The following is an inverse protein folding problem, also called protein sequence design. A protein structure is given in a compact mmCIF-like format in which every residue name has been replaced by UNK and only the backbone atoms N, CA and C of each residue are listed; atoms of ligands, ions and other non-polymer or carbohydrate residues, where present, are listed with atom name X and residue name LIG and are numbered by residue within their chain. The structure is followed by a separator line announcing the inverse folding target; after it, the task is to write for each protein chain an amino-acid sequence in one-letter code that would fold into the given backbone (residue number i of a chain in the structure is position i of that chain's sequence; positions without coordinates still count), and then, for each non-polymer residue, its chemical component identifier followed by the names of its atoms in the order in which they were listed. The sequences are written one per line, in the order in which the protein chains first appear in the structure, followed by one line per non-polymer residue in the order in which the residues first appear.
data_IF_794860964476
#
_entry.id   IF_794860964476
#
_cell.length_a   1.000
_cell.length_b   1.000
_cell.length_c   1.000
_cell.angle_alpha   90.00
_cell.angle_beta   90.00
_cell.angle_gamma   90.00
#
_symmetry.space_group_name_H-M   'P 1'
#
loop_
_entity.id
_entity.type
_entity.pdbx_description
1 polymer ?
#
# COMPACT_ATOMS: atom_id res chain seq x y z
N UNK A 1 2.63 -15.44 6.32
CA UNK A 1 3.42 -16.66 6.68
C UNK A 1 3.33 -18.00 5.76
N UNK A 2 1.93 -18.53 6.24
CA UNK A 2 1.67 -19.65 5.59
C UNK A 2 1.84 -19.97 4.24
N UNK A 3 1.35 -18.96 3.23
CA UNK A 3 1.37 -19.11 1.67
C UNK A 3 3.06 -18.84 1.55
N UNK A 4 4.32 -17.62 2.39
CA UNK A 4 5.53 -17.71 2.23
C UNK A 4 6.11 -19.05 2.42
N UNK A 5 5.76 -20.09 3.59
CA UNK A 5 6.26 -21.28 3.59
C UNK A 5 5.92 -22.14 2.92
N UNK A 6 4.85 -21.91 1.66
CA UNK A 6 4.72 -23.22 0.58
C UNK A 6 5.70 -22.50 -0.49
N UNK A 7 5.63 -21.19 -0.61
CA UNK A 7 6.37 -20.57 -1.87
C UNK A 7 7.94 -20.84 -1.74
N UNK A 8 8.30 -20.10 -0.73
CA UNK A 8 9.99 -20.14 -0.46
C UNK A 8 10.49 -21.43 -1.19
N UNK A 9 10.25 -23.40 -0.68
CA UNK A 9 11.01 -23.84 -1.06
C UNK A 9 10.91 -24.34 -2.84
N UNK A 10 9.65 -24.00 -3.37
CA UNK A 10 9.79 -24.15 -4.70
C UNK A 10 10.08 -22.69 -5.24
N UNK A 11 10.00 -21.60 -4.86
CA UNK A 11 10.83 -20.74 -5.71
C UNK A 11 11.68 -21.02 -5.36
N UNK A 12 12.96 -21.48 -4.31
CA UNK A 12 14.17 -21.58 -4.35
C UNK A 12 14.68 -22.60 -4.93
N UNK A 13 13.85 -23.99 -5.26
CA UNK A 13 14.55 -24.61 -6.08
C UNK A 13 14.31 -24.22 -7.61
N UNK A 14 13.43 -23.49 -8.36
CA UNK A 14 13.79 -22.68 -9.30
C UNK A 14 14.79 -21.88 -9.94
N UNK A 15 14.47 -20.89 -8.71
CA UNK A 15 15.56 -20.45 -8.91
C UNK A 15 16.99 -21.04 -9.11
N UNK A 16 17.29 -21.78 -8.47
CA UNK A 16 18.70 -22.38 -7.96
C UNK A 16 18.73 -23.31 -9.88
N UNK A 17 17.65 -24.40 -10.01
CA UNK A 17 17.17 -25.29 -11.50
C UNK A 17 17.82 -24.27 -12.67
N UNK A 18 18.47 -22.82 -12.93
CA UNK A 18 19.08 -22.28 -13.87
C UNK A 18 17.87 -22.10 -15.05
N UNK A 19 16.67 -22.19 -14.61
CA UNK A 19 15.34 -22.48 -16.12
C UNK A 19 14.99 -20.63 -15.66
N UNK A 20 15.53 -19.75 -15.36
CA UNK A 20 15.02 -18.11 -15.44
C UNK A 20 16.32 -17.78 -16.04
N UNK A 21 15.90 -16.75 -17.00
CA UNK A 21 16.93 -15.74 -17.55
C UNK A 21 16.45 -14.27 -16.61
N UNK A 22 16.41 -13.83 -16.87
CA UNK A 22 16.17 -11.78 -16.42
C UNK A 22 15.68 -11.74 -15.60
N UNK A 23 14.82 -12.08 -14.71
CA UNK A 23 14.01 -12.09 -13.80
C UNK A 23 15.12 -12.52 -12.33
N UNK A 24 15.68 -13.33 -12.56
CA UNK A 24 16.65 -14.52 -11.59
C UNK A 24 17.59 -13.28 -11.09
N UNK A 25 18.30 -12.68 -12.08
CA UNK A 25 19.18 -11.68 -12.36
C UNK A 25 18.34 -10.18 -11.11
N UNK A 26 17.40 -9.75 -11.49
CA UNK A 26 16.95 -8.81 -10.71
C UNK A 26 15.96 -9.03 -9.10
N UNK A 27 15.80 -10.48 -9.01
CA UNK A 27 15.26 -11.00 -8.11
C UNK A 27 16.70 -11.11 -6.88
N UNK A 28 17.58 -11.52 -7.47
CA UNK A 28 19.29 -11.10 -6.93
C UNK A 28 19.94 -9.99 -6.67
N UNK A 29 19.28 -8.82 -7.48
CA UNK A 29 19.76 -7.60 -7.28
C UNK A 29 18.72 -6.66 -6.06
N UNK A 30 17.81 -7.58 -5.95
CA UNK A 30 16.66 -6.59 -4.95
C UNK A 30 16.81 -7.24 -3.66
N UNK A 31 17.37 -8.93 -3.49
CA UNK A 31 18.75 -9.55 -2.42
C UNK A 31 19.76 -8.72 -1.79
N UNK A 32 20.11 -8.41 -2.83
CA UNK A 32 21.29 -7.65 -2.27
C UNK A 32 20.71 -5.56 -1.48
N UNK A 33 20.32 -5.25 -2.32
CA UNK A 33 19.81 -3.98 -1.45
C UNK A 33 18.95 -4.36 -0.02
N UNK A 34 18.04 -5.47 -0.31
CA UNK A 34 17.55 -5.49 0.94
C UNK A 34 18.84 -5.98 1.92
N UNK A 35 19.66 -7.05 1.82
CA UNK A 35 20.46 -7.28 2.53
C UNK A 35 21.52 -5.81 2.97
N UNK A 36 22.15 -5.27 2.48
CA UNK A 36 22.73 -3.83 2.69
C UNK A 36 21.50 -2.82 3.64
N UNK A 37 20.32 -2.85 3.37
CA UNK A 37 19.27 -2.30 4.54
C UNK A 37 19.58 -3.29 5.72
N UNK A 38 19.41 -4.34 5.71
CA UNK A 38 19.11 -5.64 6.60
C UNK A 38 21.00 -5.13 7.00
N UNK A 39 22.02 -5.57 7.02
CA UNK A 39 23.72 -4.77 7.24
C UNK A 39 23.47 -3.68 7.95
N UNK A 40 23.20 -2.51 7.08
CA UNK A 40 23.11 -0.89 8.12
C UNK A 40 22.11 -1.06 8.97
N UNK A 41 21.26 -1.82 8.90
CA UNK A 41 20.19 -2.58 10.17
C UNK A 41 20.70 -3.03 11.52
N UNK A 42 21.60 -3.70 11.25
CA UNK A 42 22.28 -4.78 12.18
C UNK A 42 23.57 -3.88 12.67
N UNK A 43 23.95 -3.20 11.79
CA UNK A 43 24.81 -2.04 12.24
C UNK A 43 25.08 -1.01 13.74
N UNK A 44 23.38 -0.19 13.40
CA UNK A 44 22.80 0.46 13.99
C UNK A 44 22.68 -0.11 15.04
N UNK A 45 21.44 -1.17 15.35
CA UNK A 45 21.19 -1.85 16.81
C UNK A 45 22.74 -2.43 17.41
N UNK A 46 23.11 -3.12 16.69
CA UNK A 46 24.69 -3.28 17.79
C UNK A 46 25.39 -2.12 18.09
N UNK A 47 25.92 -0.92 17.26
CA UNK A 47 26.21 0.16 17.03
C UNK A 47 25.58 0.64 18.84
N UNK A 48 24.41 0.93 18.63
CA UNK A 48 23.68 1.63 19.79
C UNK A 48 23.13 0.38 20.62
N UNK A 49 23.77 -0.60 20.88
CA UNK A 49 23.07 -1.61 22.05
C UNK A 49 21.69 -1.91 22.38
N UNK A 50 21.05 -1.67 21.25
CA UNK A 50 18.86 -1.31 20.80
C UNK A 50 18.44 -3.01 20.67
N UNK A 51 17.41 -3.85 21.33
CA UNK A 51 17.07 -4.90 20.81
C UNK A 51 16.31 -4.94 19.58
N UNK A 52 16.10 -4.07 18.85
CA UNK A 52 14.89 -3.34 18.35
C UNK A 52 15.47 -3.98 16.06
N UNK A 53 14.98 -5.20 16.47
CA UNK A 53 15.13 -5.77 15.18
C UNK A 53 14.47 -5.42 13.61
N UNK A 54 13.69 -4.88 13.96
CA UNK A 54 12.49 -4.28 12.56
C UNK A 54 13.30 -4.10 11.36
N UNK A 55 13.98 -3.65 11.39
CA UNK A 55 14.61 -3.32 9.51
C UNK A 55 16.15 -4.16 9.36
N UNK A 56 16.82 -5.11 10.49
CA UNK A 56 17.84 -5.53 10.63
C UNK A 56 17.44 -6.95 9.88
N UNK A 57 16.57 -7.24 9.66
CA UNK A 57 15.85 -8.15 9.22
C UNK A 57 15.23 -8.25 8.00
N UNK A 58 15.10 -7.07 7.06
CA UNK A 58 14.51 -6.89 6.37
C UNK A 58 13.82 -7.69 4.57
N UNK A 59 15.99 -8.27 5.08
CA UNK A 59 16.34 -9.07 3.95
C UNK A 59 14.75 -10.62 4.08
N UNK A 60 14.80 -11.21 5.30
CA UNK A 60 13.89 -12.09 5.60
C UNK A 60 12.57 -11.63 4.73
N UNK A 61 11.99 -10.40 5.62
CA UNK A 61 10.75 -9.93 5.05
C UNK A 61 10.90 -9.79 3.76
N UNK A 62 11.78 -9.42 2.94
CA UNK A 62 11.29 -9.29 1.62
C UNK A 62 11.10 -10.86 0.61
N UNK A 63 11.90 -11.62 1.55
CA UNK A 63 11.62 -13.07 0.98
C UNK A 63 10.67 -13.81 0.97
N UNK A 64 10.12 -13.48 2.00
CA UNK A 64 8.55 -13.96 2.74
C UNK A 64 7.48 -13.02 1.48
N UNK A 65 7.15 -11.60 1.32
CA UNK A 65 6.92 -11.31 0.29
C UNK A 65 6.66 -12.02 -0.97
N UNK A 66 7.96 -11.76 -1.34
CA UNK A 66 8.06 -12.72 -2.57
C UNK A 66 7.72 -13.76 -2.78
N UNK A 67 8.10 -14.77 -1.85
CA UNK A 67 7.38 -16.10 -1.84
C UNK A 67 5.75 -16.47 -1.63
N UNK A 68 5.58 -15.10 -1.01
CA UNK A 68 3.83 -15.49 -1.15
C UNK A 68 3.37 -14.79 -2.39
N UNK A 69 3.78 -14.01 -3.04
CA UNK A 69 3.11 -13.36 -4.23
C UNK A 69 3.68 -14.46 -5.19
N UNK A 70 4.72 -15.07 -5.24
CA UNK A 70 5.13 -16.75 -5.70
C UNK A 70 3.93 -17.57 -6.00
N UNK A 71 3.57 -17.75 -5.03
CA UNK A 71 2.63 -18.86 -4.55
C UNK A 71 1.15 -18.61 -5.07
N UNK A 72 1.13 -16.96 -4.41
CA UNK A 72 -0.71 -17.01 -5.16
C UNK A 72 -0.61 -16.79 -7.04
N UNK A 73 0.48 -16.14 -7.63
CA UNK A 73 0.60 -16.03 -8.54
C UNK A 73 0.68 -17.02 -9.34
N UNK A 74 1.95 -18.59 -8.81
CA UNK A 74 1.52 -19.36 -9.36
C UNK A 74 0.06 -20.35 -9.27
N UNK A 75 -0.96 -20.05 -8.36
CA UNK A 75 -2.32 -20.81 -8.01
C UNK A 75 -3.02 -20.16 -9.31
N UNK A 76 -2.84 -18.50 -9.59
CA UNK A 76 -4.03 -17.76 -10.25
C UNK A 76 -3.42 -18.39 -11.43
N UNK A 77 -2.28 -18.41 -11.95
CA UNK A 77 -1.99 -19.32 -13.40
C UNK A 77 -2.49 -20.58 -13.19
N UNK A 78 -2.20 -21.72 -12.31
CA UNK A 78 -2.53 -23.07 -12.57
C UNK A 78 -4.45 -22.93 -12.67
N UNK A 79 -5.13 -22.16 -12.15
CA UNK A 79 -6.69 -21.75 -12.33
C UNK A 79 -7.09 -21.48 -13.88
N UNK A 80 -6.17 -20.55 -14.27
CA UNK A 80 -6.74 -19.85 -15.62
C UNK A 80 -6.00 -20.32 -16.70
N UNK A 81 -4.67 -21.27 -16.68
CA UNK A 81 -3.63 -21.75 -17.65
C UNK A 81 -2.52 -20.96 -17.79
N UNK A 82 -3.22 -19.04 -17.54
CA UNK A 82 -2.01 -18.32 -18.14
C UNK A 82 -2.60 -17.25 -16.98
N UNK A 83 -1.11 -16.48 -16.92
CA UNK A 83 -1.66 -15.22 -15.74
C UNK A 83 -0.67 -13.79 -16.62
N UNK A 84 -1.71 -13.32 -16.36
CA UNK A 84 -1.53 -11.46 -16.97
C UNK A 84 -1.34 -10.69 -16.49
N UNK A 85 -0.81 -9.56 -16.41
CA UNK A 85 -1.20 -7.97 -15.46
C UNK A 85 -2.79 -7.89 -15.22
N UNK A 86 -3.48 -7.52 -16.75
CA UNK A 86 -4.54 -7.62 -15.98
C UNK A 86 -5.55 -8.29 -15.67
N UNK A 87 -5.51 -9.79 -15.31
CA UNK A 87 -5.72 -10.43 -14.78
C UNK A 87 -6.11 -10.28 -13.24
N UNK A 88 -4.16 -10.53 -12.98
CA UNK A 88 -3.84 -10.17 -11.71
C UNK A 88 -4.42 -8.58 -10.26
N UNK A 89 -4.54 -7.49 -11.40
CA UNK A 89 -5.22 -6.74 -11.30
C UNK A 89 -6.79 -6.98 -10.71
N UNK A 90 -7.42 -7.52 -11.29
CA UNK A 90 -8.96 -7.91 -11.75
C UNK A 90 -8.96 -8.32 -10.60
N UNK A 91 -8.13 -9.28 -9.53
CA UNK A 91 -8.15 -10.21 -8.37
C UNK A 91 -7.96 -9.18 -7.49
N UNK A 92 -6.87 -8.53 -7.75
CA UNK A 92 -6.38 -7.25 -6.25
C UNK A 92 -7.73 -6.33 -5.95
N UNK A 93 -8.98 -6.18 -7.34
CA UNK A 93 -9.79 -4.88 -7.00
C UNK A 93 -10.83 -5.87 -6.63
N UNK A 94 -11.09 -7.35 -7.01
CA UNK A 94 -12.11 -8.04 -6.10
C UNK A 94 -11.45 -8.23 -4.66
N UNK A 95 -10.66 -8.28 -4.73
CA UNK A 95 -10.41 -8.79 -2.98
C UNK A 95 -10.28 -6.99 -1.91
N UNK A 96 -9.98 -6.08 -2.67
CA UNK A 96 -10.22 -4.92 -1.98
C UNK A 96 -11.29 -4.46 -2.27
N UNK A 97 -12.40 -4.92 -2.86
CA UNK A 97 -13.54 -5.02 -2.92
C UNK A 97 -14.45 -5.72 -1.71
N UNK A 98 -13.97 -7.08 -1.99
CA UNK A 98 -14.38 -8.12 -0.51
C UNK A 98 -14.24 -7.42 1.48
N UNK A 99 -12.65 -6.67 1.09
CA UNK A 99 -12.29 -6.50 2.22
C UNK A 99 -13.03 -5.58 2.51
N UNK A 100 -13.39 -4.01 1.73
CA UNK A 100 -14.39 -3.07 2.13
C UNK A 100 -15.52 -3.58 2.81
N UNK A 101 -16.45 -4.85 1.74
CA UNK A 101 -17.70 -5.29 1.80
C UNK A 101 -17.34 -5.56 3.69
N UNK A 102 -16.12 -6.52 3.93
CA UNK A 102 -16.16 -7.47 5.34
C UNK A 102 -15.92 -6.52 6.42
N UNK A 103 -15.38 -5.26 6.36
CA UNK A 103 -15.31 -4.17 7.17
C UNK A 103 -16.60 -3.18 7.48
N UNK A 104 -17.42 -3.51 6.95
CA UNK A 104 -18.78 -3.11 6.83
C UNK A 104 -20.14 -3.91 7.64
N UNK A 105 -19.63 -5.39 7.56
CA UNK A 105 -19.92 -6.63 8.11
C UNK A 105 -19.57 -6.42 9.81
N UNK A 106 -18.06 -6.81 9.58
CA UNK A 106 -17.57 -6.66 10.94
C UNK A 106 -17.84 -5.71 11.55
N UNK A 107 -18.42 -4.33 11.14
CA UNK A 107 -18.55 -3.21 12.25
C UNK A 107 -20.22 -3.35 12.86
N UNK A 108 -21.12 -4.01 11.57
CA UNK A 108 -22.02 -3.75 11.53
C UNK A 108 -22.91 -4.93 12.62
N UNK A 109 -21.97 -6.14 12.55
CA UNK A 109 -22.40 -7.62 13.48
C UNK A 109 -21.52 -7.86 14.78
N UNK A 110 -21.92 -6.74 15.70
CA UNK A 110 -20.86 -7.54 16.62
C UNK A 110 -20.65 -9.23 17.19
N UNK A 111 -21.16 -10.08 16.92
CA UNK A 111 -20.65 -11.63 16.89
C UNK A 111 -19.78 -11.67 15.66
N UNK A 112 -19.40 -11.43 14.64
CA UNK A 112 -18.83 -11.37 13.90
C UNK A 112 -17.22 -10.59 14.18
N UNK A 113 -17.42 -9.18 14.53
CA UNK A 113 -16.26 -8.59 14.97
C UNK A 113 -15.71 -9.72 16.13
N UNK A 114 -16.55 -9.72 16.66
CA UNK A 114 -15.97 -11.01 18.17
C UNK A 114 -14.66 -12.07 17.47
N UNK A 115 -15.60 -13.01 16.64
CA UNK A 115 -15.13 -13.82 15.81
C UNK A 115 -13.41 -13.57 15.19
N UNK A 116 -13.36 -12.50 14.71
CA UNK A 116 -12.54 -12.05 14.11
C UNK A 116 -11.11 -11.38 14.70
N UNK A 117 -12.02 -10.77 16.21
CA UNK A 117 -11.27 -9.65 16.86
C UNK A 117 -10.03 -10.79 17.73
N UNK A 118 -10.80 -12.32 18.00
CA UNK A 118 -10.10 -13.67 18.66
C UNK A 118 -8.95 -14.34 17.43
N UNK A 119 -9.20 -14.32 16.34
CA UNK A 119 -8.60 -15.01 15.70
C UNK A 119 -7.32 -14.50 14.82
N UNK A 120 -7.80 -12.91 14.37
CA UNK A 120 -6.77 -12.17 13.54
C UNK A 120 -6.71 -10.51 14.45
N UNK A 121 -4.97 -10.91 14.41
CA UNK A 121 -4.39 -9.62 15.61
C UNK A 121 -4.34 -8.75 14.67
N UNK A 122 -4.67 -7.50 14.71
CA UNK A 122 -4.54 -6.69 13.45
C UNK A 122 -4.57 -5.16 14.03
N UNK A 123 -3.97 -5.08 15.55
CA UNK A 123 -4.14 -3.55 16.08
C UNK A 123 -4.80 -3.03 16.44
N UNK A 124 -5.96 -4.42 17.25
CA UNK A 124 -7.28 -3.71 18.08
C UNK A 124 -6.96 -3.38 19.33
N UNK A 125 -5.86 -3.34 19.57
CA UNK A 125 -4.95 -2.98 20.78
C UNK A 125 -5.61 -1.14 20.52
N UNK A 126 -5.06 -0.61 19.55
CA UNK A 126 -4.49 0.95 19.36
C UNK A 126 -6.29 1.31 18.72
N UNK A 127 -6.82 0.34 18.38
CA UNK A 127 -7.88 0.87 17.89
C UNK A 127 -9.49 1.08 19.07
N UNK A 128 -9.10 -0.07 19.92
CA UNK A 128 -9.80 -0.28 21.60
C UNK A 128 -9.25 1.02 22.29
N UNK A 129 -8.17 1.44 22.39
CA UNK A 129 -7.81 2.41 23.20
C UNK A 129 -8.19 3.71 22.83
N UNK A 130 -8.15 3.93 21.37
CA UNK A 130 -8.07 5.57 20.77
C UNK A 130 -9.22 6.34 20.84
N UNK A 131 -10.47 5.34 21.42
CA UNK A 131 -11.62 5.67 20.72
C UNK A 131 -11.60 5.99 19.33
N UNK A 132 -11.41 5.59 18.23
CA UNK A 132 -11.33 6.38 16.58
C UNK A 132 -12.07 4.93 16.37
N UNK A 133 -13.29 5.72 16.00
CA UNK A 133 -14.42 4.62 14.95
C UNK A 133 -13.81 4.51 14.07
N UNK A 134 -13.19 3.88 13.31
CA UNK A 134 -12.12 3.18 12.43
C UNK A 134 -13.02 2.26 11.70
N UNK A 135 -12.94 1.42 10.52
CA UNK A 135 -13.58 0.54 10.06
C UNK A 135 -11.94 -0.17 9.82
N UNK A 136 -12.23 -1.55 9.76
CA UNK A 136 -11.48 -3.13 9.62
C UNK A 136 -11.58 -3.72 8.73
N UNK A 137 -10.76 -4.07 7.83
CA UNK A 137 -11.37 -5.83 7.14
C UNK A 137 -10.32 -6.70 8.09
N UNK A 138 -10.48 -8.09 7.45
CA UNK A 138 -9.54 -8.97 7.76
C UNK A 138 -8.05 -8.91 7.17
N UNK A 139 -7.54 -8.53 8.21
CA UNK A 139 -5.84 -8.48 7.91
C UNK A 139 -5.64 -6.88 7.26
N UNK A 140 -6.62 -6.07 7.11
CA UNK A 140 -6.91 -4.75 6.21
C UNK A 140 -7.17 -3.60 7.23
N UNK A 141 -6.14 -3.08 8.01
CA UNK A 141 -6.56 -1.94 8.85
C UNK A 141 -5.08 -1.07 9.14
N UNK A 142 -5.63 0.12 9.23
CA UNK A 142 -4.73 0.92 9.60
C UNK A 142 -3.94 1.81 8.56
N UNK A 143 -2.94 2.21 8.45
CA UNK A 143 -1.88 2.41 7.13
C UNK A 143 -1.69 1.74 6.44
N UNK A 144 -1.19 -0.02 6.88
CA UNK A 144 -1.08 -0.88 5.90
C UNK A 144 -2.44 -1.03 4.94
N UNK A 145 -3.57 -1.08 4.84
CA UNK A 145 -4.39 -1.20 4.10
C UNK A 145 -4.34 -0.10 3.61
N UNK A 146 -4.31 1.31 4.00
CA UNK A 146 -4.70 2.75 3.36
C UNK A 146 -3.65 2.86 2.05
N UNK A 147 -2.35 2.09 2.48
CA UNK A 147 -1.45 2.41 1.33
C UNK A 147 -1.39 1.34 0.29
N UNK A 148 -2.10 0.24 0.47
CA UNK A 148 -2.61 -0.73 -0.57
C UNK A 148 -3.66 -0.18 -1.28
N UNK A 149 -4.71 0.32 -0.53
CA UNK A 149 -6.08 0.96 -0.86
C UNK A 149 -6.04 2.18 -2.14
N UNK A 150 -4.67 3.22 -1.53
CA UNK A 150 -4.16 3.97 -2.02
C UNK A 150 -2.98 3.56 -3.70
N UNK A 151 -2.54 2.50 -3.81
CA UNK A 151 -1.90 1.86 -4.72
C UNK A 151 -3.26 0.74 -5.49
N UNK A 152 -4.19 0.47 -5.17
CA UNK A 152 -5.24 -0.21 -6.20
C UNK A 152 -5.90 1.29 -6.98
N UNK A 153 -6.17 2.05 -6.40
CA UNK A 153 -6.67 3.21 -6.82
C UNK A 153 -6.32 3.98 -8.15
N UNK A 154 -4.58 3.88 -8.13
CA UNK A 154 -3.99 4.54 -9.07
C UNK A 154 -4.53 3.63 -9.98
N UNK A 155 -3.98 2.61 -9.78
CA UNK A 155 -4.18 0.77 -10.74
C UNK A 155 -5.39 0.89 -11.88
N UNK A 156 -6.54 1.00 -10.75
CA UNK A 156 -7.67 1.03 -11.55
C UNK A 156 -7.85 2.41 -12.43
N UNK A 157 -7.18 3.91 -11.91
CA UNK A 157 -7.18 4.62 -13.05
C UNK A 157 -6.43 4.56 -14.10
N UNK A 158 -5.21 3.87 -13.96
CA UNK A 158 -4.47 3.30 -15.62
C UNK A 158 -5.41 2.76 -16.26
N UNK A 159 -6.05 1.76 -15.23
CA UNK A 159 -7.07 0.37 -16.36
C UNK A 159 -7.87 1.02 -16.89
N UNK A 160 -8.93 1.71 -16.50
CA UNK A 160 -10.20 2.78 -17.06
C UNK A 160 -9.36 3.49 -17.94
N UNK A 161 -8.40 4.10 -17.95
CA UNK A 161 -7.56 5.06 -19.29
C UNK A 161 -7.24 4.42 -20.47
N UNK A 162 -6.63 2.76 -19.77
CA UNK A 162 -6.36 1.88 -21.19
C UNK A 162 -7.76 1.13 -21.74
N UNK A 163 -9.02 1.48 -21.02
CA UNK A 163 -10.10 1.05 -21.71
C UNK A 163 -10.60 2.15 -22.75
N UNK A 164 -10.42 3.39 -22.54
CA UNK A 164 -10.54 4.29 -22.74
C UNK A 164 -10.00 4.66 -24.52
N UNK A 165 -9.17 3.68 -24.42
CA UNK A 165 -8.25 3.26 -25.55
C UNK A 165 -9.04 2.35 -26.85
N UNK A 166 -9.28 1.30 -25.84
CA UNK A 166 -9.65 0.18 -26.48
C UNK A 166 -11.25 -0.26 -26.56
N UNK A 167 -11.34 -1.48 -27.24
CA UNK A 167 -12.63 -1.70 -27.49
C UNK A 167 -13.33 -1.98 -26.01
N UNK A 168 -12.85 -2.42 -24.54
CA UNK A 168 -13.40 -2.25 -23.43
C UNK A 168 -14.17 -1.58 -22.37
N UNK A 169 -14.57 -0.19 -23.29
CA UNK A 169 -15.18 0.67 -22.79
C UNK A 169 -16.45 0.32 -21.75
N UNK A 170 -17.02 -0.86 -22.10
CA UNK A 170 -18.26 -0.94 -21.31
C UNK A 170 -18.05 -1.74 -20.16
N UNK A 171 -16.85 -2.00 -19.24
CA UNK A 171 -16.23 -2.25 -17.88
C UNK A 171 -15.80 -1.07 -17.22
N UNK A 172 -16.11 -0.05 -17.74
CA UNK A 172 -15.72 1.77 -17.44
C UNK A 172 -16.04 1.49 -16.07
N UNK A 173 -17.51 1.80 -16.19
CA UNK A 173 -18.72 1.83 -15.10
C UNK A 173 -18.67 0.48 -13.89
N UNK A 174 -18.01 -0.39 -14.26
CA UNK A 174 -17.47 -1.06 -13.34
C UNK A 174 -16.93 -0.79 -12.65
N UNK A 175 -15.43 -0.52 -13.26
CA UNK A 175 -14.06 -0.29 -12.22
C UNK A 175 -14.49 1.25 -11.19
N UNK A 176 -15.11 1.55 -11.96
CA UNK A 176 -15.53 3.37 -11.26
C UNK A 176 -16.05 2.78 -10.16
N UNK A 177 -17.58 1.96 -10.05
CA UNK A 177 -18.40 1.77 -8.77
C UNK A 177 -17.30 0.96 -8.04
N UNK A 178 -16.45 -0.28 -8.18
CA UNK A 178 -14.91 -0.14 -7.41
C UNK A 178 -14.19 0.96 -6.70
N UNK A 179 -13.54 1.86 -7.68
CA UNK A 179 -13.00 2.82 -7.06
C UNK A 179 -13.53 3.60 -6.21
N UNK A 180 -15.13 4.43 -6.53
CA UNK A 180 -15.54 5.16 -5.62
C UNK A 180 -16.01 4.09 -4.36
N UNK A 181 -16.48 2.99 -4.28
CA UNK A 181 -16.53 1.66 -2.72
C UNK A 181 -15.12 1.78 -2.02
N UNK A 182 -13.91 1.95 -3.09
CA UNK A 182 -12.49 1.43 -2.24
C UNK A 182 -12.24 3.47 -1.71
N UNK A 183 -12.62 4.12 -2.77
CA UNK A 183 -12.31 5.74 -1.94
C UNK A 183 -13.04 5.77 -0.94
N UNK A 184 -14.24 5.67 -0.89
CA UNK A 184 -15.19 6.21 0.51
C UNK A 184 -14.87 4.83 1.78
N UNK A 185 -14.73 3.68 1.74
CA UNK A 185 -14.48 2.90 2.53
C UNK A 185 -13.06 2.54 2.87
N UNK A 186 -12.64 2.45 2.12
CA UNK A 186 -10.65 2.69 2.36
C UNK A 186 -10.30 3.60 2.77
N UNK A 187 -11.33 5.35 2.90
CA UNK A 187 -10.93 6.17 3.69
C UNK A 187 -11.61 6.19 5.32
N UNK A 188 -12.78 5.37 5.20
CA UNK A 188 -13.05 4.77 6.82
C UNK A 188 -12.34 4.05 7.58
N UNK A 189 -11.30 3.31 6.74
CA UNK A 189 -10.54 2.37 7.12
C UNK A 189 -8.91 3.36 7.56
N UNK A 190 -8.49 3.79 6.31
CA UNK A 190 -7.58 5.03 6.72
C UNK A 190 -7.29 5.98 5.84
N UNK A 191 -7.36 7.40 6.64
CA UNK A 191 -7.13 8.22 5.53
C UNK A 191 -5.97 8.39 4.00
N UNK A 192 -5.16 7.57 4.87
CA UNK A 192 -3.98 7.33 3.67
C UNK A 192 -4.01 6.91 2.38
N UNK A 193 -5.61 6.58 2.05
CA UNK A 193 -6.19 6.13 0.96
C UNK A 193 -6.46 7.34 0.01
N UNK A 194 -6.78 8.58 0.63
CA UNK A 194 -6.76 9.83 0.27
C UNK A 194 -5.42 10.09 -1.32
N UNK A 195 -4.51 9.60 -0.38
CA UNK A 195 -3.58 9.90 -1.72
C UNK A 195 -3.21 9.02 -2.37
N UNK A 196 -3.70 7.86 -2.96
CA UNK A 196 -4.57 7.48 -4.48
C UNK A 196 -5.46 7.50 -5.03
N UNK A 197 -6.42 8.10 -3.95
CA UNK A 197 -7.62 9.22 -4.74
C UNK A 197 -7.53 10.54 -5.60
N UNK A 198 -6.12 11.14 -4.63
CA UNK A 198 -5.76 12.74 -5.35
C UNK A 198 -4.83 12.22 -6.71
N UNK A 199 -3.71 11.22 -6.78
CA UNK A 199 -3.50 10.42 -7.78
C UNK A 199 -3.75 10.10 -8.91
N UNK A 200 -4.73 9.29 -8.40
CA UNK A 200 -5.61 8.93 -9.47
C UNK A 200 -6.50 9.87 -10.14
N UNK A 201 -7.51 10.42 -9.82
CA UNK A 201 -7.77 11.52 -10.30
C UNK A 201 -6.69 12.65 -11.07
N UNK A 202 -5.50 13.27 -10.59
CA UNK A 202 -4.64 13.62 -11.62
C UNK A 202 -3.93 13.19 -12.70
N UNK A 203 -3.89 11.83 -12.40
CA UNK A 203 -3.83 10.97 -13.13
C UNK A 203 -4.77 11.17 -14.63
N UNK A 204 -6.19 11.00 -14.59
CA UNK A 204 -7.43 11.08 -15.68
C UNK A 204 -7.22 12.37 -16.08
N UNK A 205 -7.05 13.27 -14.85
CA UNK A 205 -7.12 15.18 -15.74
C UNK A 205 -5.90 15.37 -16.68
N UNK A 206 -4.78 14.60 -16.18
CA UNK A 206 -3.53 15.23 -17.15
C UNK A 206 -3.71 14.20 -18.47
N UNK A 207 -4.29 13.05 -18.49
CA UNK A 207 -4.42 12.12 -19.31
C UNK A 207 -5.60 12.16 -20.38
N UNK A 208 -6.65 12.81 -19.70
CA UNK A 208 -7.97 13.77 -20.62
C UNK A 208 -7.34 14.83 -20.88
N UNK A 209 -6.39 15.29 -20.90
CA UNK A 209 -5.94 16.61 -21.34
C UNK A 209 -6.60 17.97 -21.03
N UNK A 210 -7.50 17.86 -19.76
CA UNK A 210 -8.27 18.73 -18.44
C UNK A 210 -7.05 19.78 -18.08
N UNK A 211 -6.10 19.60 -17.85
CA UNK A 211 -4.81 20.07 -17.11
C UNK A 211 -4.12 21.30 -18.22
N UNK A 212 -4.48 20.60 -19.67
CA UNK A 212 -3.57 21.20 -20.58
C UNK A 212 -4.55 22.13 -21.86
N UNK A 213 -5.89 22.27 -20.87
CA UNK A 213 -6.78 22.56 -22.08
C UNK A 213 -7.19 21.68 -23.25
N UNK A 214 -6.60 21.13 -23.69
CA UNK A 214 -6.64 20.18 -24.61
C UNK A 214 -7.57 18.88 -24.31
N UNK A 215 -8.77 18.93 -24.56
CA UNK A 215 -9.36 18.06 -24.36
C UNK A 215 -9.61 16.71 -25.49
N UNK A 216 -9.56 15.71 -24.73
CA UNK A 216 -9.39 14.73 -25.56
C UNK A 216 -11.08 13.55 -25.80
N UNK A 217 -11.87 13.72 -26.36
CA UNK A 217 -13.00 13.13 -26.70
C UNK A 217 -12.80 11.87 -26.57
N UNK A 218 -11.88 11.12 -26.41
CA UNK A 218 -11.98 9.78 -26.33
C UNK A 218 -12.18 9.36 -24.57
N UNK A 219 -11.76 10.23 -23.52
CA UNK A 219 -12.18 10.19 -22.37
C UNK A 219 -13.20 10.65 -21.94
N UNK A 220 -14.57 11.08 -22.67
CA UNK A 220 -15.92 11.65 -22.61
C UNK A 220 -16.84 10.54 -21.90
N UNK A 221 -16.53 9.29 -22.45
CA UNK A 221 -17.02 8.08 -21.73
C UNK A 221 -16.74 8.23 -20.08
N UNK A 222 -15.31 8.33 -19.60
CA UNK A 222 -15.11 8.20 -18.44
C UNK A 222 -15.91 9.14 -17.56
N UNK A 223 -15.73 10.44 -18.23
CA UNK A 223 -15.80 11.66 -17.07
C UNK A 223 -17.34 11.64 -17.25
N UNK A 224 -18.38 11.33 -18.01
CA UNK A 224 -19.21 11.22 -17.99
C UNK A 224 -20.10 10.37 -16.74
N UNK A 225 -19.45 8.76 -16.85
CA UNK A 225 -19.41 7.77 -15.96
C UNK A 225 -19.42 8.11 -14.67
N UNK A 226 -17.94 8.79 -14.46
CA UNK A 226 -17.23 9.50 -13.06
C UNK A 226 -18.21 10.51 -12.43
N UNK A 227 -19.07 11.44 -13.47
CA UNK A 227 -19.96 12.36 -12.56
C UNK A 227 -21.12 11.43 -12.08
N UNK A 228 -21.82 10.66 -12.78
CA UNK A 228 -23.10 9.72 -12.66
C UNK A 228 -22.87 9.00 -11.48
N UNK A 229 -21.52 8.10 -10.76
CA UNK A 229 -21.59 7.28 -9.96
C UNK A 229 -20.57 8.31 -8.78
N UNK A 230 -19.85 9.87 -8.97
CA UNK A 230 -19.90 10.49 -7.66
C UNK A 230 -21.47 10.67 -7.26
N UNK A 231 -21.92 11.17 -8.42
CA UNK A 231 -23.64 11.82 -7.88
C UNK A 231 -24.11 11.02 -6.71
N UNK A 232 -24.13 9.50 -7.60
CA UNK A 232 -24.78 7.97 -7.10
C UNK A 232 -23.94 7.97 -5.60
N UNK A 233 -23.00 8.34 -5.05
CA UNK A 233 -22.11 7.95 -4.39
C UNK A 233 -22.47 9.05 -3.07
N UNK A 234 -22.71 10.10 -3.74
CA UNK A 234 -22.92 11.48 -2.87
C UNK A 234 -24.06 11.32 -2.13
N UNK A 235 -25.17 10.71 -2.94
CA UNK A 235 -26.71 10.16 -2.70
C UNK A 235 -26.66 9.21 -1.36
N UNK A 236 -25.76 8.40 -1.90
CA UNK A 236 -26.00 6.89 -0.80
C UNK A 236 -25.33 7.34 0.49
N UNK A 237 -23.93 8.36 0.20
CA UNK A 237 -23.43 8.54 2.00
C UNK A 237 -23.95 9.42 2.14
N UNK A 238 -25.41 9.91 1.83
CA UNK A 238 -26.00 11.31 2.54
C UNK A 238 -27.43 10.37 2.83
N UNK A 239 -27.49 9.70 2.52
CA UNK A 239 -28.50 8.69 2.80
C UNK A 239 -27.92 7.68 3.94
N UNK A 240 -27.01 6.97 3.92
CA UNK A 240 -26.50 6.29 5.18
C UNK A 240 -25.90 7.33 6.39
N UNK A 241 -25.61 8.91 6.11
CA UNK A 241 -25.28 9.14 7.14
C UNK A 241 -26.62 9.45 7.95
N UNK A 242 -28.01 10.01 7.27
CA UNK A 242 -28.65 9.87 8.04
C UNK A 242 -29.69 8.75 8.66
N UNK A 243 -29.63 7.99 7.64
CA UNK A 243 -30.48 6.38 8.19
C UNK A 243 -29.48 4.92 8.69
N UNK A 244 -28.31 5.54 8.65
CA UNK A 244 -27.62 4.12 9.14
C UNK A 244 -26.72 4.33 10.23
N UNK A 245 -27.15 3.69 11.57
CA UNK A 245 -26.48 3.97 12.37
C UNK A 245 -24.92 4.00 12.71
N UNK A 246 -24.02 4.73 13.45
CA UNK A 246 -22.33 5.02 13.56
C UNK A 246 -22.05 5.27 11.92
N UNK A 247 -22.36 5.54 10.87
CA UNK A 247 -22.11 6.15 9.33
C UNK A 247 -21.46 7.16 9.85
N UNK A 248 -22.09 8.52 10.55
CA UNK A 248 -21.89 9.38 10.61
C UNK A 248 -20.93 9.97 10.99
N UNK A 249 -20.26 9.31 12.26
CA UNK A 249 -18.97 9.35 12.35
C UNK A 249 -17.96 8.69 11.78
N UNK A 250 -17.95 7.74 10.89
CA UNK A 250 -16.92 7.10 10.56
C UNK A 250 -16.69 8.07 8.67
N UNK A 251 -17.83 8.56 8.26
CA UNK A 251 -17.83 9.69 7.25
C UNK A 251 -17.36 11.14 7.51
N UNK A 252 -17.51 11.25 8.78
CA UNK A 252 -17.29 12.46 9.83
C UNK A 252 -15.09 11.60 9.73
N UNK A 253 -15.09 11.14 10.56
CA UNK A 253 -13.79 10.52 10.44
C UNK A 253 -13.18 10.37 8.65
N UNK A 254 -13.69 9.94 7.52
CA UNK A 254 -13.05 9.90 6.59
C UNK A 254 -13.02 11.45 5.91
N UNK A 255 -14.26 12.14 5.95
CA UNK A 255 -13.76 13.46 5.04
C UNK A 255 -13.96 14.11 5.95
N UNK A 256 -13.42 14.19 7.52
CA UNK A 256 -13.05 15.40 8.04
C UNK A 256 -13.05 17.23 8.18
N UNK A 257 -12.07 17.34 6.76
CA UNK A 257 -11.49 18.44 6.01
C UNK A 257 -12.82 18.84 5.39
N UNK A 258 -13.62 17.98 4.73
CA UNK A 258 -14.84 18.45 4.02
C UNK A 258 -16.34 19.32 4.73
N UNK A 259 -15.99 18.32 5.96
CA UNK A 259 -17.12 18.84 7.33
C UNK A 259 -16.54 19.86 7.90
N UNK A 260 -15.18 20.06 8.24
CA UNK A 260 -14.56 20.94 8.88
C UNK A 260 -14.77 22.59 7.80
N UNK A 261 -14.53 22.62 7.01
CA UNK A 261 -14.90 23.32 5.91
C UNK A 261 -16.24 24.14 5.63
N UNK A 262 -17.06 23.24 6.02
CA UNK A 262 -18.80 23.27 6.01
C UNK A 262 -19.04 23.97 7.23
N UNK A 263 -18.82 23.33 8.48
CA UNK A 263 -19.19 23.58 9.68
C UNK A 263 -18.12 25.07 10.22
N UNK A 264 -16.73 24.81 9.91
CA UNK A 264 -16.12 25.81 10.48
C UNK A 264 -15.99 26.85 9.61
N UNK A 265 -15.52 27.03 8.29
CA UNK A 265 -15.21 28.01 7.18
C UNK A 265 -13.70 27.64 7.09
N UNK A 266 -12.99 26.43 7.80
CA UNK A 266 -11.67 26.40 7.87
C UNK A 266 -11.38 25.09 7.49
N UNK A 267 -10.56 24.96 6.49
CA UNK A 267 -10.27 23.26 6.05
C UNK A 267 -8.86 22.82 7.74
N UNK A 268 -9.45 21.89 8.69
CA UNK A 268 -8.88 21.06 9.69
C UNK A 268 -8.89 19.25 9.32
N UNK A 269 -7.85 18.91 9.85
CA UNK A 269 -8.32 17.70 9.84
C UNK A 269 -7.02 17.30 11.00
N UNK A 270 -7.52 17.00 11.94
CA UNK A 270 -6.75 16.45 13.08
C UNK A 270 -5.41 15.37 13.03
N UNK A 271 -5.83 14.36 11.84
CA UNK A 271 -4.69 13.52 11.69
C UNK A 271 -3.35 14.88 11.21
N UNK A 272 -3.58 15.70 10.12
CA UNK A 272 -3.00 16.80 9.64
C UNK A 272 -1.97 17.34 10.66
N UNK A 273 -2.67 17.85 11.79
CA UNK A 273 -2.61 18.68 12.87
C UNK A 273 -1.53 18.09 13.81
N UNK A 274 -1.95 16.79 13.64
CA UNK A 274 -1.37 15.49 14.75
C UNK A 274 -0.02 15.26 14.08
N UNK A 275 0.27 15.17 12.68
CA UNK A 275 1.38 14.95 11.57
C UNK A 275 2.53 16.18 11.81
N UNK A 276 2.21 17.57 11.91
CA UNK A 276 2.83 18.57 12.44
C UNK A 276 3.35 18.59 13.29
N UNK A 277 3.02 18.28 14.71
CA UNK A 277 3.80 17.78 15.68
C UNK A 277 4.56 16.80 15.71
N UNK A 278 4.40 15.73 14.95
CA UNK A 278 5.44 14.41 14.29
C UNK A 278 6.51 14.34 13.80
N UNK A 279 6.69 15.81 12.80
CA UNK A 279 7.88 16.37 12.16
C UNK A 279 9.25 16.43 12.88
N UNK A 280 9.76 15.17 14.01
CA UNK A 280 10.81 15.15 15.01
C UNK A 280 12.37 15.02 13.71
N UNK A 281 12.83 16.10 13.77
CA UNK A 281 14.62 15.68 13.42
C UNK A 281 15.86 15.88 14.04
N UNK A 282 16.51 14.56 13.37
CA UNK A 282 17.54 14.20 14.59
C UNK A 282 18.30 15.42 14.92
N UNK A 283 18.63 15.67 16.43
CA UNK A 283 19.32 16.83 16.62
C UNK A 283 21.14 16.44 16.70
N UNK A 284 21.55 15.21 16.10
CA UNK A 284 22.83 14.75 16.82
C UNK A 284 23.18 14.18 14.75
N UNK A 285 24.47 15.04 14.29
CA UNK A 285 25.14 14.04 13.21
C UNK A 285 25.12 12.51 13.47
N UNK A 286 25.10 11.92 14.65
CA UNK A 286 25.56 10.45 14.95
C UNK A 286 24.26 9.78 14.47
N UNK A 287 22.72 10.56 15.18
CA UNK A 287 21.39 9.75 14.85
C UNK A 287 21.60 10.36 13.05
N UNK A 288 21.67 11.23 12.55
CA UNK A 288 21.72 11.62 11.09
C UNK A 288 22.63 10.37 9.99
N UNK A 289 23.71 9.78 10.53
CA UNK A 289 24.40 8.79 9.94
C UNK A 289 24.02 7.04 10.50
N UNK A 290 23.92 7.03 11.39
CA UNK A 290 23.87 5.80 11.88
C UNK A 290 22.59 5.20 12.27
N UNK A 291 21.80 6.60 12.96
CA UNK A 291 20.85 6.07 13.18
C UNK A 291 21.00 6.06 15.08
N UNK A 292 19.50 5.61 15.69
CA UNK A 292 19.59 5.61 17.35
C UNK A 292 19.19 4.14 17.48
N UNK A 293 19.05 3.23 16.22
CA UNK A 293 18.71 1.55 16.61
C UNK A 293 16.70 1.40 16.90
N UNK A 294 16.55 2.02 16.69
CA UNK A 294 14.98 2.49 17.39
C UNK A 294 13.82 2.48 16.00
N UNK A 295 13.00 1.28 15.78
CA UNK A 295 12.17 1.99 15.15
C UNK A 295 10.48 1.73 15.55
N UNK A 296 10.17 0.76 17.03
CA UNK A 296 9.20 1.33 17.54
C UNK A 296 9.29 1.43 18.96
N UNK A 297 8.44 1.67 19.84
CA UNK A 297 8.61 2.44 20.63
C UNK A 297 9.64 1.60 22.09
N UNK A 298 10.50 2.26 22.21
CA UNK A 298 11.65 1.48 23.11
C UNK A 298 11.28 0.78 24.60
N UNK A 299 9.68 1.59 24.95
CA UNK A 299 9.32 0.54 26.25
C UNK A 299 8.81 -0.69 26.12
N UNK A 300 8.49 -0.97 24.66
CA UNK A 300 7.52 -1.82 24.28
C UNK A 300 8.68 -3.05 23.91
N UNK A 301 10.18 -2.92 23.99
CA UNK A 301 11.02 -3.99 23.35
C UNK A 301 11.97 -4.04 24.24
N UNK A 302 12.61 -2.98 24.92
CA UNK A 302 13.57 -2.92 26.30
C UNK A 302 13.32 -2.08 26.78
N UNK A 303 13.40 -3.27 27.96
CA UNK A 303 13.05 -3.47 29.55
C UNK A 303 14.21 -2.61 29.91
N UNK A 304 15.54 -2.16 29.93
CA UNK A 304 16.36 -1.31 30.16
C UNK A 304 16.36 0.47 29.74
N UNK A 305 15.05 0.96 28.95
CA UNK A 305 15.00 1.72 28.48
C UNK A 305 14.96 2.74 29.34
N UNK A 306 16.18 3.99 29.46
CA UNK A 306 15.40 4.89 30.64
C UNK A 306 15.63 6.51 30.32
N UNK A 307 14.84 6.52 28.56
CA UNK A 307 14.65 7.30 27.95
C UNK A 307 13.42 8.30 28.63
N UNK A 308 12.94 9.35 27.86
CA UNK A 308 11.46 10.30 28.14
C UNK A 308 10.54 8.96 27.86
N UNK A 309 9.32 9.10 28.51
CA UNK A 309 8.03 8.46 27.95
C UNK A 309 7.74 9.16 26.65
N UNK A 310 7.61 8.29 25.43
CA UNK A 310 7.16 8.65 24.31
C UNK A 310 5.45 8.13 23.62
N UNK A 311 4.58 8.58 23.56
CA UNK A 311 3.30 7.70 23.35
C UNK A 311 3.87 7.39 22.12
N UNK A 312 3.19 6.52 20.58
CA UNK A 312 3.54 5.45 19.53
C UNK A 312 4.41 4.66 19.67
N UNK A 313 5.35 5.70 18.43
CA UNK A 313 6.55 4.99 18.03
C UNK A 313 7.73 5.67 18.64
N UNK A 314 8.73 5.47 17.92
CA UNK A 314 10.24 5.83 18.27
C UNK A 314 10.15 7.59 18.52
N UNK A 315 10.28 8.37 19.08
CA UNK A 315 10.50 10.01 19.13
C UNK A 315 9.46 10.65 18.67
N UNK A 316 8.09 9.72 18.42
CA UNK A 316 6.33 10.42 18.77
C UNK A 316 6.48 10.16 17.46
N UNK A 317 7.44 10.19 16.24
CA UNK A 317 6.61 10.42 14.80
C UNK A 317 6.43 8.71 14.11
N UNK A 318 5.40 9.38 13.21
CA UNK A 318 4.49 8.41 12.60
C UNK A 318 5.30 8.39 11.28
N UNK A 319 6.09 9.38 10.81
CA UNK A 319 6.49 9.95 9.25
C UNK A 319 7.76 9.01 9.41
N UNK A 320 7.33 8.14 7.78
CA UNK A 320 8.32 6.96 7.33
C UNK A 320 9.51 7.76 7.31
N UNK A 321 10.22 8.68 6.69
CA UNK A 321 11.27 8.88 5.84
C UNK A 321 12.20 9.41 7.64
N UNK A 322 11.67 10.05 8.69
CA UNK A 322 12.16 10.31 10.09
C UNK A 322 12.38 9.07 10.84
N UNK A 323 11.05 7.65 10.76
CA UNK A 323 11.47 6.74 11.99
C UNK A 323 12.89 5.91 10.23
N UNK A 324 13.21 5.94 9.39
CA UNK A 324 14.30 4.84 8.97
C UNK A 324 15.07 5.98 9.34
N UNK A 325 15.28 7.08 9.27
CA UNK A 325 16.45 7.79 9.76
C UNK A 325 16.68 7.81 11.06
N UNK A 326 16.03 7.85 12.14
CA UNK A 326 16.50 7.38 13.73
C UNK A 326 16.72 6.15 13.73
N UNK A 327 16.07 4.79 12.55
CA UNK A 327 16.53 3.59 12.89
C UNK A 327 17.68 3.41 12.71
N UNK A 328 18.41 3.50 11.51
CA UNK A 328 19.13 3.15 11.08
C UNK A 328 20.37 4.71 9.87
N UNK A 329 19.94 5.84 9.96
CA UNK A 329 20.53 6.89 9.53
C UNK A 329 19.86 7.16 8.08
N UNK A 330 20.93 7.86 7.35
CA UNK A 330 20.44 8.28 5.65
C UNK A 330 21.03 7.15 5.32
N UNK A 331 22.00 6.25 5.46
CA UNK A 331 22.23 4.97 4.46
C UNK A 331 21.18 3.96 5.08
N UNK A 332 20.86 3.53 5.62
CA UNK A 332 19.31 2.71 5.52
C UNK A 332 18.30 3.59 4.91
N UNK A 333 17.61 5.17 5.19
CA UNK A 333 17.20 5.68 3.77
C UNK A 333 17.09 5.04 2.77
N UNK A 334 18.31 5.38 2.17
CA UNK A 334 18.90 5.62 1.22
C UNK A 334 18.36 3.88 0.48
N UNK A 335 19.21 2.86 1.30
CA UNK A 335 18.83 1.48 0.88
C UNK A 335 17.38 1.27 0.63
N UNK A 336 16.36 1.39 1.74
CA UNK A 336 15.13 1.31 1.38
C UNK A 336 14.47 1.99 0.20
N UNK A 337 15.23 3.01 0.25
CA UNK A 337 14.16 3.97 -1.41
C UNK A 337 15.03 3.01 -2.63
N UNK A 338 16.44 3.02 -2.50
CA UNK A 338 16.68 1.54 -3.18
C UNK A 338 15.73 0.54 -3.60
N UNK A 339 15.74 -0.04 -2.45
CA UNK A 339 14.78 -1.38 -2.65
C UNK A 339 13.43 -0.91 -3.28
N UNK A 340 12.63 -0.07 -2.96
CA UNK A 340 11.70 0.14 -3.72
C UNK A 340 11.45 0.47 -4.97
N UNK A 341 12.57 1.54 -5.24
CA UNK A 341 13.03 2.23 -6.85
C UNK A 341 13.38 0.75 -7.83
N UNK A 342 14.19 0.09 -7.15
CA UNK A 342 14.63 -0.51 -7.97
C UNK A 342 13.17 -2.09 -8.51
N UNK A 343 12.69 -2.29 -7.18
CA UNK A 343 11.53 -3.16 -7.16
C UNK A 343 10.34 -2.54 -8.74
N UNK A 344 10.16 -1.05 -8.59
CA UNK A 344 9.26 -0.44 -9.57
C UNK A 344 9.70 -0.71 -10.59
N UNK A 345 11.32 -0.30 -11.02
CA UNK A 345 12.09 -0.07 -11.74
C UNK A 345 11.79 -1.29 -13.37
N UNK A 346 12.10 -2.45 -11.80
CA UNK A 346 11.99 -4.31 -12.91
C UNK A 346 10.84 -4.26 -13.40
N UNK A 347 9.52 -3.70 -12.76
CA UNK A 347 8.57 -3.87 -12.96
C UNK A 347 8.15 -2.91 -14.50
N UNK A 348 8.80 -1.82 -14.01
CA UNK A 348 8.48 -1.05 -15.96
C UNK A 348 9.19 -1.60 -17.04
N UNK A 349 10.62 -1.89 -16.95
CA UNK A 349 11.14 -2.47 -17.66
C UNK A 349 10.87 -4.09 -18.66
N UNK A 350 10.03 -5.02 -17.60
CA UNK A 350 9.52 -6.10 -17.86
C UNK A 350 8.05 -6.06 -18.18
N UNK A 351 7.25 -5.09 -17.63
CA UNK A 351 6.40 -4.93 -17.85
C UNK A 351 5.92 -3.44 -18.78
N UNK A 352 6.29 -3.02 -19.79
CA UNK A 352 6.69 -1.83 -20.48
C UNK A 352 5.09 -0.79 -20.50
N UNK A 353 4.58 -1.31 -21.37
CA UNK A 353 2.71 -1.26 -21.49
C UNK A 353 2.14 -0.54 -20.02
N UNK A 354 2.75 -1.10 -18.42
CA UNK A 354 2.13 -0.55 -17.48
C UNK A 354 3.28 0.31 -16.94
N UNK A 355 3.53 1.23 -17.69
CA UNK A 355 4.95 1.85 -17.49
C UNK A 355 4.58 2.92 -16.76
N UNK A 356 3.26 3.86 -16.79
CA UNK A 356 2.59 5.15 -16.17
C UNK A 356 2.35 4.23 -14.79
N UNK A 357 1.73 3.21 -14.76
CA UNK A 357 1.02 2.56 -13.84
C UNK A 357 1.83 2.66 -12.29
N UNK A 358 3.30 1.57 -13.23
CA UNK A 358 4.17 1.47 -11.62
C UNK A 358 5.00 3.01 -11.62
N UNK A 359 4.94 3.96 -12.41
CA UNK A 359 5.45 5.26 -11.94
C UNK A 359 4.85 5.84 -10.91
N UNK A 360 3.65 5.69 -10.99
CA UNK A 360 2.42 6.18 -10.18
C UNK A 360 2.53 5.49 -8.75
N UNK A 361 2.92 4.36 -8.76
CA UNK A 361 3.23 3.35 -7.73
C UNK A 361 3.86 3.54 -7.24
N UNK A 362 5.26 3.84 -7.32
CA UNK A 362 6.66 4.36 -7.05
C UNK A 362 6.07 5.58 -6.03
N UNK A 363 5.63 6.54 -6.85
CA UNK A 363 4.67 7.85 -6.71
C UNK A 363 4.32 7.72 -5.26
N UNK A 364 3.02 7.00 -5.14
CA UNK A 364 2.38 6.61 -3.79
C UNK A 364 2.98 6.08 -2.86
N UNK A 365 4.07 5.44 -3.30
CA UNK A 365 5.05 4.29 -1.94
C UNK A 365 5.84 5.94 -1.18
N UNK A 366 6.41 6.64 -2.35
CA UNK A 366 7.04 7.81 -1.62
C UNK A 366 6.32 9.15 -1.05
N UNK A 367 5.19 9.03 -1.32
CA UNK A 367 4.55 10.12 -1.05
C UNK A 367 3.72 9.60 0.27
N UNK A 368 3.48 8.51 0.74
CA UNK A 368 3.05 7.68 1.82
C UNK A 368 3.58 8.03 2.92
N UNK A 369 4.91 8.32 2.42
CA UNK A 369 6.64 7.97 3.38
C UNK A 369 6.32 9.08 4.14
N UNK A 370 5.57 10.32 3.65
CA UNK A 370 5.47 11.33 4.07
C UNK A 370 4.58 11.38 6.08
N UNK A 371 3.74 10.41 5.59
CA UNK A 371 2.80 10.16 7.13
C UNK A 371 3.17 8.95 7.83
N UNK A 372 3.41 7.90 6.77
CA UNK A 372 3.90 6.85 7.48
C UNK A 372 4.74 5.89 6.69
N UNK A 373 5.68 5.12 7.60
CA UNK A 373 6.94 4.08 7.39
C UNK A 373 6.29 2.81 6.52
N UNK A 374 4.91 2.77 5.82
CA UNK A 374 4.68 1.64 5.21
C UNK A 374 5.14 1.51 3.90
N UNK A 375 5.42 0.24 3.81
CA UNK A 375 5.88 0.34 1.91
C UNK A 375 4.44 -0.85 1.17
N UNK A 376 4.99 -0.21 -0.19
CA UNK A 376 3.57 -1.33 -1.41
C UNK A 376 4.76 -2.45 -1.74
N UNK A 377 5.79 -2.93 -1.65
CA UNK A 377 6.58 -3.89 -1.80
C UNK A 377 5.90 -4.87 -2.48
N UNK A 378 4.93 -5.45 -1.14
CA UNK A 378 3.95 -7.05 -1.77
C UNK A 378 3.93 -6.76 -3.04
N UNK A 379 2.94 -5.40 -3.70
CA UNK A 379 2.22 -5.05 -5.09
C UNK A 379 3.70 -5.38 -6.02
N UNK A 380 4.34 -4.42 -5.50
CA UNK A 380 6.05 -4.86 -6.95
C UNK A 380 6.14 -6.34 -7.10
N UNK A 381 5.85 -7.41 -5.35
CA UNK A 381 6.51 -8.64 -5.72
C UNK A 381 5.74 -9.33 -6.63
N UNK A 382 4.38 -9.03 -6.35
CA UNK A 382 3.12 -9.92 -7.78
C UNK A 382 3.09 -9.28 -9.08
N UNK A 383 3.59 -8.25 -9.24
CA UNK A 383 3.71 -8.19 -10.51
C UNK A 383 5.13 -8.39 -10.87
N UNK A 384 6.52 -8.43 -10.38
CA UNK A 384 7.43 -9.23 -11.10
C UNK A 384 7.00 -10.63 -10.98
N UNK A 385 6.67 -11.46 -10.46
CA UNK A 385 5.89 -12.68 -10.40
C UNK A 385 5.22 -13.05 -11.71
N UNK A 386 4.42 -11.73 -12.28
CA UNK A 386 3.61 -12.07 -13.29
C UNK A 386 4.84 -12.17 -14.38
N UNK A 387 5.50 -11.09 -14.52
CA UNK A 387 6.17 -10.84 -15.74
C UNK A 387 7.32 -12.08 -15.95
N UNK A 388 7.69 -12.69 -14.72
CA UNK A 388 8.52 -14.20 -14.77
C UNK A 388 7.30 -15.31 -15.42
N UNK A 389 6.18 -15.28 -15.37
CA UNK A 389 5.40 -16.38 -15.85
C UNK A 389 5.53 -16.11 -17.68
N UNK A 390 5.53 -14.55 -18.06
CA UNK A 390 5.47 -14.06 -19.46
C UNK A 390 6.54 -14.68 -19.88
N UNK A 391 7.76 -14.47 -19.17
CA UNK A 391 9.05 -14.80 -19.60
C UNK A 391 9.47 -16.68 -19.59
N UNK A 392 8.93 -17.23 -18.92
CA UNK A 392 8.55 -18.95 -19.06
C UNK A 392 7.90 -18.97 -20.24
N UNK A 393 6.94 -18.87 -20.13
CA UNK A 393 5.59 -18.82 -21.16
C UNK A 393 6.21 -18.47 -22.74
N UNK A 394 7.08 -17.41 -23.12
CA UNK A 394 7.75 -17.38 -23.93
C UNK A 394 8.63 -17.76 -24.57
N UNK A 395 9.82 -18.59 -23.69
CA UNK A 395 10.91 -19.41 -23.54
C UNK A 395 10.31 -20.81 -24.04
N UNK A 396 8.97 -21.17 -23.62
CA UNK A 396 8.40 -22.80 -23.92
C UNK A 396 8.21 -22.52 -25.39
N UNK A 397 7.43 -21.20 -25.96
CA UNK A 397 7.01 -20.93 -27.43
C UNK A 397 8.12 -20.86 -28.33
N UNK A 398 9.45 -20.74 -28.09
CA UNK A 398 10.39 -20.72 -29.25
C UNK A 398 11.35 -21.98 -29.02
N UNK A 399 10.76 -23.02 -27.97
CA UNK A 399 11.58 -24.62 -27.87
C UNK A 399 10.46 -25.55 -28.88
N UNK A 400 9.13 -25.02 -28.82
CA UNK A 400 8.16 -25.71 -29.82
C UNK A 400 8.40 -25.33 -31.36
#
# INVERSE_FOLDING_TARGET
MALAGVGLPILGYQLASHRTGLINKQVFLLSIWAGIASIIGCFSITFNNTPDTAYATYIVSMWVWLSAAYTVTTYIRMVHGNLSTMLLLRYLIIVCVCQCILALLIDSYPNIKQIIDQYVQQGQDFLNKTNVNRLYGIGASLDVAGSRFAALLVMIAFSVTDMCKTDERKYIPLFLVAFFLIAVIGNMIARTTTIGLILAVGYWMYMSGVLTFKIDTNYSSLWSWFLWILAATIVIAVFCYHFVPRTEEKLRFAFEGFFSLVEKGEWSVSSNDRLKGMYVFPETLKTWLIGDGYFSNPRNIDPYFIGKEIGGYYMGTDVGYLRFIFYFGLGGLFAMCMVIYKAGNFCINNLSRYRDMFLLLLLVNYVVWFKVSTDIFLVFAMFLMVARSEEEDKQLQHKI
#
